data_IF_542496130726
#
_entry.id   IF_542496130726
#
_cell.length_a   1.000
_cell.length_b   1.000
_cell.length_c   1.000
_cell.angle_alpha   90.00
_cell.angle_beta   90.00
_cell.angle_gamma   90.00
#
_symmetry.space_group_name_H-M   'P 1'
#
loop_
_entity.id
_entity.type
_entity.pdbx_description
1 polymer ?
#
# COMPACT_ATOMS: atom_id res chain seq x y z
N UNK A 1 4.13 -3.21 -29.56
CA UNK A 1 4.52 -4.08 -29.08
C UNK A 1 5.32 -4.19 -27.59
N UNK A 2 4.28 -5.09 -26.94
CA UNK A 2 4.47 -5.51 -25.87
C UNK A 2 6.02 -5.81 -24.94
N UNK A 3 6.66 -5.21 -24.46
CA UNK A 3 7.81 -5.21 -24.50
C UNK A 3 7.94 -6.55 -23.78
N UNK A 4 8.46 -7.73 -23.92
CA UNK A 4 8.76 -9.36 -23.23
C UNK A 4 9.37 -8.77 -22.13
N UNK A 5 10.22 -8.31 -21.67
CA UNK A 5 10.99 -7.62 -20.19
C UNK A 5 10.14 -6.97 -19.05
N UNK A 6 8.74 -6.16 -19.40
CA UNK A 6 7.42 -6.08 -19.04
C UNK A 6 6.63 -6.83 -18.42
N UNK A 7 6.34 -7.97 -19.13
CA UNK A 7 5.27 -8.94 -18.72
C UNK A 7 6.39 -10.29 -18.04
N UNK A 8 7.44 -10.25 -18.14
CA UNK A 8 8.25 -11.39 -17.29
C UNK A 8 8.70 -10.31 -15.69
N UNK A 9 8.81 -9.38 -15.98
CA UNK A 9 9.07 -8.71 -14.54
C UNK A 9 7.57 -8.79 -13.77
N UNK A 10 6.33 -8.55 -14.39
CA UNK A 10 4.86 -8.62 -13.86
C UNK A 10 4.63 -10.20 -13.34
N UNK A 11 5.32 -10.88 -13.82
CA UNK A 11 4.78 -12.47 -13.81
C UNK A 11 6.30 -12.44 -12.52
N UNK A 12 7.31 -12.81 -12.53
CA UNK A 12 8.01 -13.08 -11.74
C UNK A 12 7.92 -12.61 -10.53
N UNK A 13 7.54 -11.19 -10.46
CA UNK A 13 6.90 -10.07 -9.11
C UNK A 13 5.80 -10.86 -8.73
N UNK A 14 5.03 -11.41 -9.37
CA UNK A 14 3.36 -12.01 -8.74
C UNK A 14 3.96 -13.15 -8.47
N UNK A 15 4.69 -14.12 -9.18
CA UNK A 15 5.24 -15.55 -8.30
C UNK A 15 6.41 -14.84 -6.90
N UNK A 16 7.13 -14.71 -6.76
CA UNK A 16 7.50 -14.11 -5.57
C UNK A 16 6.36 -13.42 -4.30
N UNK A 17 5.32 -12.88 -4.76
CA UNK A 17 4.27 -12.36 -3.57
C UNK A 17 3.56 -13.53 -3.32
N UNK A 18 2.91 -14.71 -4.12
CA UNK A 18 2.51 -15.74 -3.96
C UNK A 18 3.35 -16.95 -3.46
N UNK A 19 4.86 -16.60 -3.26
CA UNK A 19 5.47 -17.49 -2.56
C UNK A 19 5.10 -17.18 -0.86
N UNK A 20 6.00 -16.15 -0.97
CA UNK A 20 5.57 -15.05 0.80
C UNK A 20 4.35 -15.42 1.02
N UNK A 21 3.36 -15.35 0.41
CA UNK A 21 1.90 -15.77 1.33
C UNK A 21 2.15 -17.55 1.03
N UNK A 22 2.49 -18.25 0.57
CA UNK A 22 2.23 -20.01 0.81
C UNK A 22 3.28 -19.83 2.16
N UNK A 23 4.76 -19.37 2.05
CA UNK A 23 5.50 -19.60 2.94
C UNK A 23 4.83 -19.27 4.55
N UNK A 24 4.11 -17.80 4.55
CA UNK A 24 3.38 -17.22 5.76
C UNK A 24 2.43 -17.98 6.46
N UNK A 25 1.47 -19.07 5.65
CA UNK A 25 0.19 -19.68 5.72
C UNK A 25 0.18 -20.34 6.50
N UNK A 26 1.19 -20.93 7.59
CA UNK A 26 1.59 -21.37 8.10
C UNK A 26 1.60 -21.31 9.55
N UNK A 27 1.56 -19.70 9.60
CA UNK A 27 1.83 -18.87 11.09
C UNK A 27 0.20 -18.66 11.46
N UNK A 28 -0.83 -18.37 10.64
CA UNK A 28 -1.84 -18.31 11.04
C UNK A 28 -3.04 -18.95 11.64
N UNK A 29 -2.62 -19.59 12.89
CA UNK A 29 -3.17 -20.60 13.47
C UNK A 29 -5.03 -20.37 14.26
N UNK A 30 -4.89 -19.14 14.61
CA UNK A 30 -5.68 -18.83 15.46
C UNK A 30 -6.71 -17.43 14.77
N UNK A 31 -7.94 -16.50 15.03
CA UNK A 31 -8.67 -15.80 14.25
C UNK A 31 -7.67 -14.00 14.65
N UNK A 32 -7.41 -14.08 15.92
CA UNK A 32 -6.48 -13.14 16.38
C UNK A 32 -4.65 -13.20 15.67
N UNK A 33 -4.43 -14.13 15.24
CA UNK A 33 -3.19 -14.32 14.41
C UNK A 33 -3.67 -13.71 13.42
N UNK A 34 -4.30 -13.93 12.16
CA UNK A 34 -5.17 -13.80 11.37
C UNK A 34 -5.10 -11.95 10.59
N UNK A 35 -6.29 -11.78 12.12
CA UNK A 35 -6.65 -10.27 12.20
C UNK A 35 -5.59 -9.52 12.17
N UNK A 36 -5.28 -9.45 13.56
CA UNK A 36 -3.85 -8.69 14.31
C UNK A 36 -2.87 -8.91 14.19
N UNK A 37 -2.47 -10.12 13.42
CA UNK A 37 -1.50 -10.58 13.60
C UNK A 37 0.11 -10.69 14.86
N UNK A 38 -1.38 -11.00 15.58
CA UNK A 38 -1.14 -11.03 17.14
C UNK A 38 -0.31 -10.26 18.21
N UNK A 39 -0.78 -8.85 17.46
CA UNK A 39 -0.43 -7.63 18.01
C UNK A 39 1.29 -7.86 18.32
N UNK A 40 1.87 -8.33 17.22
CA UNK A 40 3.35 -8.60 17.49
C UNK A 40 3.99 -7.49 15.57
N UNK A 41 3.43 -6.79 15.17
CA UNK A 41 3.85 -6.02 14.16
C UNK A 41 4.27 -4.88 15.09
N UNK A 42 5.21 -4.42 14.88
CA UNK A 42 5.85 -3.14 15.06
C UNK A 42 5.39 -2.01 14.49
N UNK A 43 5.36 -0.91 14.82
CA UNK A 43 4.56 0.50 14.58
C UNK A 43 5.74 0.65 13.18
N UNK A 44 6.37 0.46 12.61
CA UNK A 44 7.11 0.57 11.21
C UNK A 44 6.53 0.11 10.29
N UNK A 45 6.74 -1.68 10.75
CA UNK A 45 6.11 -2.24 9.93
C UNK A 45 4.53 -2.45 9.30
N UNK A 46 3.66 -2.05 10.74
CA UNK A 46 2.17 -1.79 10.70
C UNK A 46 1.91 -0.34 9.96
N UNK A 47 2.91 0.84 9.96
CA UNK A 47 3.08 2.12 9.16
C UNK A 47 3.29 1.64 7.91
N UNK A 48 4.23 1.00 7.29
CA UNK A 48 4.50 0.56 5.70
C UNK A 48 3.12 0.09 5.36
N UNK A 49 2.37 -1.28 6.14
CA UNK A 49 1.43 -2.14 5.40
C UNK A 49 0.36 -1.04 5.15
N UNK A 50 0.29 0.11 6.07
CA UNK A 50 -1.02 0.75 5.90
C UNK A 50 -1.18 1.90 4.80
N UNK A 51 0.68 1.95 4.59
CA UNK A 51 1.20 3.00 3.34
C UNK A 51 1.05 2.27 2.22
N UNK A 52 1.33 1.39 2.34
CA UNK A 52 1.24 -0.03 0.79
C UNK A 52 0.26 0.05 0.51
N UNK A 53 -1.44 -0.72 1.46
CA UNK A 53 -2.41 -0.56 1.07
C UNK A 53 -3.20 0.99 0.89
N UNK A 54 -2.92 2.33 1.24
CA UNK A 54 -3.31 3.38 0.63
C UNK A 54 -2.52 3.47 -0.78
N UNK A 55 -1.25 3.08 -1.45
CA UNK A 55 -0.82 3.18 -2.54
C UNK A 55 -1.21 2.82 -3.31
N UNK A 56 -2.23 3.33 -4.26
CA UNK A 56 -2.86 2.44 -5.33
C UNK A 56 -2.82 3.56 -6.29
N UNK A 57 -3.17 2.84 -7.35
CA UNK A 57 -3.04 3.65 -8.68
C UNK A 57 -3.69 5.19 -8.17
N UNK A 58 -4.67 5.81 -7.28
CA UNK A 58 -4.18 7.05 -6.47
C UNK A 58 -2.83 8.01 -6.61
N UNK A 59 -1.35 7.11 -6.35
CA UNK A 59 -0.72 7.70 -6.00
C UNK A 59 -0.04 8.11 -7.29
N UNK A 60 0.14 7.61 -8.68
CA UNK A 60 0.66 7.75 -9.65
C UNK A 60 -0.36 8.10 -10.98
N UNK A 61 -1.69 7.83 -10.81
CA UNK A 61 -2.43 8.19 -12.30
C UNK A 61 -3.44 9.46 -10.97
N UNK A 62 -3.76 9.19 -10.20
CA UNK A 62 -4.89 10.08 -9.53
C UNK A 62 -3.95 11.71 -8.96
N UNK A 63 -2.97 11.57 -8.48
CA UNK A 63 -2.11 12.81 -8.09
C UNK A 63 -1.76 13.33 -9.93
N UNK A 64 -1.11 12.57 -10.50
CA UNK A 64 -0.52 13.25 -11.86
C UNK A 64 -1.89 13.46 -12.80
N UNK A 65 -3.06 13.28 -13.00
CA UNK A 65 -4.13 13.12 -13.23
C UNK A 65 -4.84 14.54 -12.60
N UNK A 66 -4.79 14.56 -11.56
CA UNK A 66 -5.39 16.02 -10.66
C UNK A 66 -4.25 16.93 -10.98
N UNK A 67 -2.73 17.13 -11.22
CA UNK A 67 -2.07 18.30 -11.34
C UNK A 67 -2.13 18.60 -13.01
N UNK A 68 -2.51 17.48 -14.06
CA UNK A 68 -2.80 17.65 -15.27
C UNK A 68 -4.05 18.62 -15.44
N UNK A 69 -4.99 18.40 -14.58
CA UNK A 69 -6.50 18.66 -14.79
C UNK A 69 -6.24 20.51 -13.74
N UNK A 70 -5.71 20.52 -12.70
CA UNK A 70 -6.25 21.61 -11.52
C UNK A 70 -4.46 22.58 -11.58
N UNK A 71 -3.12 22.14 -12.57
CA UNK A 71 -2.49 22.96 -12.50
C UNK A 71 -1.23 22.84 -11.10
N UNK A 72 -0.87 23.60 -11.12
CA UNK A 72 -0.53 24.29 -9.44
C UNK A 72 -1.25 23.73 -8.35
N UNK A 73 -2.64 24.07 -7.91
CA UNK A 73 -3.38 24.05 -7.26
C UNK A 73 -3.52 22.40 -6.63
N UNK A 74 -3.26 21.85 -7.86
CA UNK A 74 -2.83 20.34 -6.92
C UNK A 74 -1.93 20.03 -5.84
N UNK A 75 -0.84 21.06 -5.71
CA UNK A 75 0.03 20.77 -4.59
C UNK A 75 -0.94 20.82 -3.39
N UNK A 76 -2.01 21.22 -2.97
CA UNK A 76 -2.72 21.52 -1.52
C UNK A 76 -3.10 20.27 -1.45
N UNK A 77 -3.11 19.35 -2.09
CA UNK A 77 -3.60 17.72 -1.90
C UNK A 77 -2.33 17.22 -0.90
N UNK A 78 -0.86 17.43 -1.03
CA UNK A 78 -0.17 17.00 -0.18
C UNK A 78 -0.55 17.21 1.61
N UNK A 79 -0.36 18.42 1.84
CA UNK A 79 -1.14 18.68 2.97
C UNK A 79 -2.20 18.22 3.78
N UNK A 80 -3.14 18.52 2.45
CA UNK A 80 -4.48 17.69 2.70
C UNK A 80 -4.61 16.08 3.18
N UNK A 81 -3.54 15.51 2.45
CA UNK A 81 -3.48 13.82 2.63
C UNK A 81 -2.94 13.88 3.95
N UNK A 82 -1.42 14.46 4.10
CA UNK A 82 -0.85 14.42 5.40
C UNK A 82 -1.82 14.41 6.55
N UNK A 83 -2.73 15.32 6.10
CA UNK A 83 -3.66 15.87 7.62
C UNK A 83 -4.65 14.88 7.58
N UNK A 84 -4.88 14.31 6.78
CA UNK A 84 -6.01 12.94 6.80
C UNK A 84 -5.58 11.73 7.42
N UNK A 85 -4.55 11.49 7.19
CA UNK A 85 -3.57 10.10 7.95
C UNK A 85 -3.43 10.52 9.09
N UNK A 86 -2.83 11.67 9.70
CA UNK A 86 -2.52 12.21 10.68
C UNK A 86 -4.02 11.68 11.47
N UNK A 87 -5.06 12.44 10.95
CA UNK A 87 -6.67 12.35 12.03
C UNK A 87 -6.99 10.87 11.92
N UNK A 88 -6.68 10.21 10.32
CA UNK A 88 -7.11 8.20 10.72
C UNK A 88 -6.29 7.83 11.56
N UNK A 89 -4.93 8.15 11.56
CA UNK A 89 -4.10 7.57 12.95
C UNK A 89 -4.31 7.70 14.25
N UNK A 90 -4.73 8.92 14.50
CA UNK A 90 -5.50 9.65 15.99
C UNK A 90 -6.05 9.06 16.68
N UNK A 91 -7.14 9.10 15.28
CA UNK A 91 -8.91 8.89 15.74
C UNK A 91 -9.35 8.16 15.32
N UNK A 92 -8.97 7.00 14.65
CA UNK A 92 -9.83 5.85 14.06
C UNK A 92 -8.79 4.40 14.23
N UNK A 93 -7.68 4.35 14.53
CA UNK A 93 -6.48 3.35 14.10
C UNK A 93 -6.05 3.38 16.31
#
# INVERSE_FOLDING_TARGET
MANKEVIITIVIYNLILIGVGLLTKNRNKTQDDFYLANRGLGPWVAALSASASSSSAWTLLGVSGAAYAWGLSAVWLIPGVLFGYYVSWTWVA
#
